data_IF_548738813752
#
_entry.id   IF_548738813752
#
_cell.length_a   1.000
_cell.length_b   1.000
_cell.length_c   1.000
_cell.angle_alpha   90.00
_cell.angle_beta   90.00
_cell.angle_gamma   90.00
#
_symmetry.space_group_name_H-M   'P 1'
#
loop_
_entity.id
_entity.type
_entity.pdbx_description
1 polymer ?
#
# COMPACT_ATOMS: atom_id res chain seq x y z
N UNK A 1 21.01 44.31 -26.01
CA UNK A 1 21.76 45.26 -26.35
C UNK A 1 21.23 45.48 -28.06
N UNK A 2 21.34 43.86 -28.51
CA UNK A 2 21.39 44.48 -30.23
C UNK A 2 20.11 44.93 -30.77
N UNK A 3 18.46 44.07 -30.17
CA UNK A 3 17.66 44.49 -31.05
C UNK A 3 16.25 46.06 -30.52
N UNK A 4 17.00 46.78 -29.59
CA UNK A 4 16.74 47.63 -29.21
C UNK A 4 17.79 48.75 -30.47
N UNK A 5 19.11 48.67 -30.34
CA UNK A 5 19.93 49.62 -31.22
C UNK A 5 19.38 49.74 -33.14
N UNK A 6 18.82 48.03 -32.90
CA UNK A 6 18.43 48.14 -34.69
C UNK A 6 17.07 48.73 -34.99
N UNK A 7 15.57 48.66 -33.88
CA UNK A 7 14.82 49.56 -33.74
C UNK A 7 15.04 50.92 -34.15
N UNK A 8 16.05 51.50 -32.98
CA UNK A 8 16.45 53.22 -33.20
C UNK A 8 16.82 53.27 -34.32
N UNK A 9 17.60 52.68 -35.50
CA UNK A 9 18.63 52.93 -36.59
C UNK A 9 17.82 53.01 -37.43
N UNK A 10 17.01 51.85 -37.35
CA UNK A 10 15.44 52.28 -38.46
C UNK A 10 14.31 53.18 -38.40
N UNK A 11 14.19 53.47 -36.95
CA UNK A 11 13.91 54.87 -36.68
C UNK A 11 14.10 55.76 -36.85
N UNK A 12 15.74 56.00 -36.93
CA UNK A 12 16.47 57.06 -36.90
C UNK A 12 16.14 57.62 -38.98
N UNK A 13 16.11 56.29 -40.26
CA UNK A 13 16.19 56.40 -40.94
C UNK A 13 14.79 57.08 -41.72
N UNK A 14 13.52 56.26 -40.81
CA UNK A 14 12.24 56.36 -40.94
C UNK A 14 12.14 57.89 -40.77
N UNK A 15 12.55 58.65 -40.07
CA UNK A 15 12.95 59.76 -39.53
C UNK A 15 13.40 60.80 -39.87
N UNK A 16 14.36 60.58 -40.95
CA UNK A 16 15.37 60.92 -41.85
C UNK A 16 14.54 61.00 -43.68
N UNK A 17 13.80 60.19 -43.50
CA UNK A 17 13.28 60.17 -44.87
C UNK A 17 11.76 60.61 -44.54
N UNK A 18 11.44 60.94 -43.14
CA UNK A 18 10.01 61.68 -43.24
C UNK A 18 10.73 63.26 -42.91
N UNK A 19 11.11 63.91 -42.25
CA UNK A 19 12.15 65.34 -42.12
C UNK A 19 12.30 65.44 -43.40
N UNK A 20 12.84 64.92 -44.63
CA UNK A 20 13.52 65.04 -45.71
C UNK A 20 12.79 66.16 -46.75
N UNK A 21 13.53 67.31 -47.20
CA UNK A 21 12.06 68.08 -48.04
C UNK A 21 11.47 67.17 -49.86
N UNK A 22 10.32 67.67 -50.03
CA UNK A 22 9.40 67.07 -50.99
C UNK A 22 9.44 67.89 -52.31
N UNK A 23 9.94 67.76 -53.38
CA UNK A 23 9.82 68.41 -54.39
C UNK A 23 9.24 67.91 -55.98
N UNK A 24 8.14 67.68 -56.05
CA UNK A 24 7.53 67.65 -57.52
C UNK A 24 7.38 66.15 -57.50
N UNK A 25 7.46 65.62 -56.02
CA UNK A 25 6.73 63.99 -55.56
C UNK A 25 8.27 63.50 -55.12
N UNK A 26 9.15 63.84 -55.18
CA UNK A 26 10.56 63.38 -55.16
C UNK A 26 11.29 63.78 -53.41
N UNK A 27 11.67 62.60 -52.69
CA UNK A 27 12.28 62.95 -51.88
C UNK A 27 13.92 63.21 -51.75
N UNK A 28 14.38 64.15 -51.27
CA UNK A 28 15.64 64.59 -51.73
C UNK A 28 16.51 64.31 -49.95
N UNK A 29 17.39 62.92 -50.15
CA UNK A 29 17.61 63.07 -48.52
C UNK A 29 19.30 63.11 -48.96
N UNK A 30 19.68 63.29 -47.21
CA UNK A 30 21.05 63.72 -47.27
C UNK A 30 22.02 62.13 -47.87
N UNK A 31 22.41 62.18 -49.11
CA UNK A 31 23.03 60.69 -49.45
C UNK A 31 23.89 60.25 -48.12
N UNK A 32 25.01 60.45 -47.64
CA UNK A 32 26.03 59.91 -46.88
C UNK A 32 25.39 59.96 -44.78
N UNK A 33 24.34 60.60 -44.72
CA UNK A 33 23.89 60.00 -43.25
C UNK A 33 22.64 59.03 -43.78
N UNK A 34 21.73 58.68 -44.57
CA UNK A 34 21.38 57.84 -45.61
C UNK A 34 22.28 56.53 -45.36
N UNK A 35 23.18 56.38 -46.40
CA UNK A 35 24.43 55.53 -46.06
C UNK A 35 24.61 55.20 -44.85
N UNK A 36 25.10 55.96 -44.06
CA UNK A 36 25.70 55.88 -42.91
C UNK A 36 25.08 55.04 -41.69
N UNK A 37 23.36 55.47 -41.67
CA UNK A 37 22.70 54.70 -40.99
C UNK A 37 22.77 52.88 -41.88
N UNK A 38 21.89 52.87 -43.04
CA UNK A 38 22.19 51.75 -43.83
C UNK A 38 23.28 50.77 -43.67
N UNK A 39 24.28 51.31 -43.50
CA UNK A 39 25.53 50.59 -43.17
C UNK A 39 25.75 50.09 -41.52
N UNK A 40 25.09 50.78 -40.84
CA UNK A 40 25.17 50.39 -39.43
C UNK A 40 23.89 49.39 -39.27
N UNK A 41 22.95 49.78 -39.65
CA UNK A 41 21.51 48.33 -40.12
C UNK A 41 22.32 46.71 -40.65
N UNK A 42 23.12 47.59 -41.62
CA UNK A 42 23.50 46.05 -42.09
C UNK A 42 24.87 45.36 -41.39
N UNK A 43 25.31 46.17 -40.19
CA UNK A 43 26.71 45.32 -39.40
C UNK A 43 25.92 44.40 -38.44
N UNK A 44 24.32 45.08 -38.04
CA UNK A 44 23.50 45.07 -36.38
C UNK A 44 22.81 44.13 -36.92
N UNK A 45 22.35 44.02 -38.24
CA UNK A 45 21.36 42.88 -38.10
C UNK A 45 21.46 41.16 -38.36
N UNK A 46 22.54 40.93 -38.71
CA UNK A 46 23.10 39.64 -39.25
C UNK A 46 22.99 38.60 -37.38
N UNK A 47 24.15 39.57 -36.54
CA UNK A 47 23.93 39.59 -34.98
C UNK A 47 22.63 39.04 -34.23
N UNK A 48 21.86 40.24 -34.76
CA UNK A 48 20.46 40.00 -33.72
C UNK A 48 19.47 38.90 -34.37
N UNK A 49 19.74 38.46 -35.72
CA UNK A 49 19.29 37.09 -36.37
C UNK A 49 19.89 35.89 -35.91
N UNK A 50 20.93 36.14 -35.62
CA UNK A 50 21.86 35.00 -35.46
C UNK A 50 20.97 34.48 -33.68
N UNK A 51 21.03 35.54 -33.21
CA UNK A 51 20.66 35.73 -31.92
C UNK A 51 18.91 34.98 -31.27
N UNK A 52 18.42 35.58 -32.37
CA UNK A 52 17.24 35.04 -32.57
C UNK A 52 16.64 33.56 -32.86
N UNK A 53 17.72 33.54 -33.88
CA UNK A 53 18.16 31.58 -34.06
C UNK A 53 18.17 31.10 -33.05
N UNK A 54 18.99 31.53 -32.03
CA UNK A 54 19.76 30.84 -30.66
C UNK A 54 18.64 30.95 -29.74
N UNK A 55 17.80 31.72 -29.40
CA UNK A 55 16.73 31.42 -28.55
C UNK A 55 15.71 30.65 -29.07
N UNK A 56 15.22 30.68 -30.29
CA UNK A 56 14.36 29.34 -31.26
C UNK A 56 15.26 28.53 -30.77
N UNK A 57 16.24 27.94 -30.80
CA UNK A 57 16.74 26.43 -30.60
C UNK A 57 16.84 26.42 -28.83
N UNK A 58 17.02 27.08 -28.23
CA UNK A 58 16.99 26.94 -26.94
C UNK A 58 15.67 26.62 -26.40
N UNK A 59 14.48 27.30 -26.88
CA UNK A 59 13.20 27.18 -26.69
C UNK A 59 12.81 26.36 -27.15
N UNK A 60 13.44 25.31 -28.02
CA UNK A 60 12.86 23.68 -28.73
C UNK A 60 13.29 23.00 -27.72
N UNK A 61 14.38 23.24 -27.47
CA UNK A 61 15.81 22.31 -26.13
C UNK A 61 14.41 22.42 -24.80
N UNK A 62 14.47 23.29 -24.39
CA UNK A 62 14.14 23.48 -23.21
C UNK A 62 12.53 22.57 -23.51
N UNK A 63 11.75 23.15 -24.39
CA UNK A 63 10.15 22.26 -24.36
C UNK A 63 10.42 20.85 -25.00
N UNK A 64 11.77 19.92 -25.04
CA UNK A 64 11.89 18.81 -25.11
C UNK A 64 12.20 18.23 -23.73
N UNK A 65 13.21 18.95 -22.87
CA UNK A 65 13.02 18.56 -21.92
C UNK A 65 12.21 18.66 -20.74
N UNK A 66 11.74 19.30 -21.20
CA UNK A 66 10.38 19.63 -19.97
C UNK A 66 9.43 18.44 -20.47
N UNK A 67 9.30 17.95 -21.81
CA UNK A 67 7.89 17.15 -22.37
C UNK A 67 9.06 15.40 -21.49
N UNK A 68 10.14 15.27 -21.59
CA UNK A 68 10.74 14.18 -21.13
C UNK A 68 10.55 13.82 -19.59
N UNK A 69 10.78 15.12 -18.55
CA UNK A 69 10.90 15.44 -17.48
C UNK A 69 9.36 15.20 -16.91
N UNK A 70 7.78 15.88 -17.88
CA UNK A 70 7.11 15.08 -17.47
C UNK A 70 6.60 13.30 -17.65
N UNK A 71 7.19 12.92 -18.72
CA UNK A 71 6.75 11.56 -19.53
C UNK A 71 7.76 11.21 -17.95
N UNK A 72 8.66 11.05 -17.50
CA UNK A 72 9.36 10.63 -16.43
C UNK A 72 8.49 10.39 -15.04
N UNK A 73 8.56 12.08 -14.81
CA UNK A 73 7.02 12.36 -13.69
C UNK A 73 5.96 11.21 -13.77
N UNK A 74 5.34 10.98 -15.40
CA UNK A 74 4.20 10.02 -15.03
C UNK A 74 4.12 9.32 -14.97
N UNK A 75 5.62 8.26 -15.63
CA UNK A 75 6.25 6.60 -15.58
C UNK A 75 6.14 6.29 -14.30
N UNK A 76 6.60 7.03 -13.42
CA UNK A 76 7.03 6.89 -12.14
C UNK A 76 5.94 7.30 -10.87
N UNK A 77 5.17 8.36 -11.13
CA UNK A 77 3.93 8.24 -10.75
C UNK A 77 3.20 7.03 -11.00
N UNK A 78 2.76 6.65 -11.95
CA UNK A 78 1.85 5.50 -12.30
C UNK A 78 2.48 4.31 -11.43
N UNK A 79 3.91 3.84 -11.69
CA UNK A 79 4.37 2.76 -11.22
C UNK A 79 4.30 2.38 -9.87
N UNK A 80 4.40 3.74 -9.08
CA UNK A 80 4.09 3.96 -7.77
C UNK A 80 2.89 3.70 -7.18
N UNK A 81 1.68 4.47 -7.67
CA UNK A 81 0.60 3.89 -8.15
C UNK A 81 -0.01 2.76 -8.05
N UNK A 82 0.14 2.08 -8.87
CA UNK A 82 0.54 0.27 -9.14
C UNK A 82 0.80 -0.13 -7.84
N UNK A 83 2.32 -0.11 -7.82
CA UNK A 83 2.56 -0.52 -6.71
C UNK A 83 2.27 -0.69 -5.21
N UNK A 84 1.52 0.39 -5.00
CA UNK A 84 0.61 0.58 -3.42
C UNK A 84 -0.66 -0.02 -3.81
N UNK A 85 -0.85 0.27 -4.93
CA UNK A 85 -2.76 -0.53 -4.92
C UNK A 85 -2.28 -2.42 -5.21
N UNK A 86 -1.06 -2.86 -5.56
CA UNK A 86 -1.02 -4.40 -5.32
C UNK A 86 -0.50 -4.42 -3.98
N UNK A 87 0.22 -3.62 -3.08
CA UNK A 87 0.66 -3.71 -1.44
C UNK A 87 -0.55 -4.00 -0.51
N UNK A 88 -1.39 -3.07 -1.41
CA UNK A 88 -2.92 -2.68 -0.35
C UNK A 88 -3.57 -3.86 -0.25
N UNK A 89 -4.10 -4.19 -1.94
CA UNK A 89 -4.70 -5.35 -2.32
C UNK A 89 -4.07 -6.58 -1.59
N UNK A 90 -2.99 -7.11 -1.49
CA UNK A 90 -2.06 -8.08 -0.90
C UNK A 90 -2.35 -8.21 0.77
N UNK A 91 -2.01 -6.83 1.33
CA UNK A 91 -2.19 -6.77 2.65
C UNK A 91 -3.61 -6.72 2.93
N UNK A 92 -5.07 -6.47 2.41
CA UNK A 92 -6.43 -7.03 2.22
C UNK A 92 -6.74 -8.23 2.50
N UNK A 93 -6.36 -8.96 1.66
CA UNK A 93 -6.61 -10.19 1.21
C UNK A 93 -5.93 -10.96 2.65
N UNK A 94 -4.55 -10.75 2.47
CA UNK A 94 -4.10 -11.39 3.64
C UNK A 94 -4.42 -11.18 4.99
N UNK A 95 -4.87 -9.67 4.84
CA UNK A 95 -6.07 -9.59 6.28
C UNK A 95 -7.37 -10.50 6.51
N UNK A 96 -8.02 -10.51 5.74
CA UNK A 96 -9.41 -11.76 5.23
C UNK A 96 -9.19 -13.08 5.71
N UNK A 97 -7.96 -13.46 5.42
CA UNK A 97 -7.44 -15.21 4.91
C UNK A 97 -6.91 -14.79 6.57
N UNK A 98 -6.53 -14.08 7.26
CA UNK A 98 -6.30 -14.11 8.91
C UNK A 98 -7.17 -14.23 9.69
N UNK A 99 -8.19 -13.17 9.47
CA UNK A 99 -9.66 -13.28 10.19
C UNK A 99 -10.09 -14.96 9.64
N UNK A 100 -10.24 -15.13 8.77
CA UNK A 100 -11.10 -16.71 8.50
C UNK A 100 -10.15 -17.76 9.51
N UNK A 101 -8.52 -18.06 9.10
CA UNK A 101 -7.91 -18.67 10.15
C UNK A 101 -8.69 -19.05 11.75
N UNK A 102 -8.32 -17.25 12.09
CA UNK A 102 -9.09 -16.98 13.21
C UNK A 102 -10.35 -17.64 13.53
N UNK A 103 -11.36 -17.33 12.98
CA UNK A 103 -12.76 -17.97 13.28
C UNK A 103 -12.52 -19.14 12.74
N UNK A 104 -12.34 -19.79 11.93
CA UNK A 104 -11.87 -21.27 12.03
C UNK A 104 -11.79 -21.94 13.19
N UNK A 105 -9.76 -21.04 13.65
CA UNK A 105 -9.26 -21.90 15.36
C UNK A 105 -10.69 -21.96 16.16
N UNK A 106 -11.20 -20.83 16.40
CA UNK A 106 -11.94 -20.51 17.26
C UNK A 106 -13.21 -21.29 17.45
N UNK A 107 -13.73 -21.61 16.18
CA UNK A 107 -14.71 -22.69 15.84
C UNK A 107 -14.31 -24.06 16.58
N UNK A 108 -13.07 -24.20 15.79
CA UNK A 108 -12.57 -25.93 16.34
C UNK A 108 -12.52 -26.01 18.04
N UNK A 109 -11.65 -24.91 18.65
CA UNK A 109 -11.69 -24.87 20.12
C UNK A 109 -12.94 -25.21 20.38
N UNK A 110 -14.03 -24.61 20.59
CA UNK A 110 -15.57 -24.53 20.31
C UNK A 110 -15.80 -25.94 20.42
N UNK A 111 -15.85 -26.49 19.79
CA UNK A 111 -16.31 -28.02 19.36
C UNK A 111 -15.03 -28.83 20.02
N UNK A 112 -13.82 -28.77 19.97
CA UNK A 112 -12.88 -29.52 20.84
C UNK A 112 -13.45 -29.56 22.46
N UNK A 113 -13.75 -28.45 23.13
CA UNK A 113 -14.41 -28.24 24.02
C UNK A 113 -15.32 -29.11 24.31
N UNK A 114 -16.28 -28.93 24.04
CA UNK A 114 -17.54 -29.53 23.66
C UNK A 114 -17.53 -30.99 23.73
N UNK A 115 -16.72 -31.66 22.95
CA UNK A 115 -16.44 -33.18 22.40
C UNK A 115 -15.60 -33.41 23.76
N UNK A 116 -14.55 -33.15 24.16
CA UNK A 116 -13.53 -32.85 25.69
C UNK A 116 -15.35 -33.08 26.90
N UNK A 117 -15.73 -32.12 27.12
CA UNK A 117 -16.95 -32.31 27.79
C UNK A 117 -17.49 -33.73 28.13
N UNK A 118 -18.19 -33.95 27.05
CA UNK A 118 -18.75 -35.11 26.82
C UNK A 118 -18.32 -36.20 26.73
N UNK A 119 -17.03 -36.34 26.35
CA UNK A 119 -16.12 -37.40 26.96
C UNK A 119 -16.22 -38.03 28.32
N UNK A 120 -15.58 -36.29 28.86
CA UNK A 120 -15.57 -36.57 30.71
C UNK A 120 -17.06 -37.29 30.60
N UNK A 121 -17.91 -36.69 30.67
CA UNK A 121 -19.35 -37.11 31.23
C UNK A 121 -19.53 -38.76 31.20
N UNK A 122 -19.33 -38.99 29.62
CA UNK A 122 -19.84 -40.33 29.27
C UNK A 122 -19.00 -41.13 30.44
N UNK A 123 -17.44 -40.67 30.69
CA UNK A 123 -16.80 -41.54 31.59
C UNK A 123 -16.98 -41.07 32.62
N UNK A 124 -17.62 -40.60 33.61
CA UNK A 124 -17.94 -40.58 34.78
C UNK A 124 -19.42 -41.10 34.95
N UNK A 125 -20.37 -41.18 34.09
CA UNK A 125 -21.64 -41.59 34.43
C UNK A 125 -21.20 -43.54 34.19
N UNK A 126 -20.11 -44.08 33.25
CA UNK A 126 -19.74 -45.02 33.58
C UNK A 126 -19.23 -45.57 34.79
N UNK A 127 -18.43 -44.47 34.98
CA UNK A 127 -17.67 -45.09 36.50
C UNK A 127 -18.87 -45.03 37.71
N UNK A 128 -19.82 -43.86 37.73
CA UNK A 128 -20.95 -44.11 38.27
C UNK A 128 -21.86 -45.14 38.83
N UNK A 129 -21.89 -45.99 37.16
CA UNK A 129 -23.19 -47.35 37.09
C UNK A 129 -21.75 -48.15 37.76
N UNK A 130 -20.67 -48.33 37.22
CA UNK A 130 -19.85 -49.27 37.99
C UNK A 130 -19.78 -49.06 39.38
N UNK A 131 -19.67 -48.19 40.11
CA UNK A 131 -19.80 -48.24 41.46
C UNK A 131 -20.93 -48.02 42.55
N UNK A 132 -21.88 -47.96 41.52
CA UNK A 132 -23.52 -48.70 42.13
C UNK A 132 -23.81 -49.87 41.88
N UNK A 133 -23.27 -50.47 40.79
CA UNK A 133 -23.01 -51.92 40.70
C UNK A 133 -21.98 -52.67 42.17
N UNK A 134 -21.18 -52.03 42.11
CA UNK A 134 -19.90 -52.34 43.28
C UNK A 134 -20.80 -52.58 44.49
N UNK A 135 -21.50 -51.20 45.02
CA UNK A 135 -22.04 -51.32 46.21
C UNK A 135 -23.01 -52.23 46.75
N UNK A 136 -24.07 -52.70 45.32
CA UNK A 136 -24.95 -53.44 45.37
C UNK A 136 -24.67 -54.82 45.59
N UNK A 137 -23.25 -55.60 44.89
CA UNK A 137 -22.72 -56.48 45.43
C UNK A 137 -22.14 -56.73 46.85
N UNK A 138 -21.41 -55.87 47.37
CA UNK A 138 -21.39 -55.53 48.49
C UNK A 138 -22.14 -55.40 49.42
N UNK A 139 -23.68 -55.09 49.40
CA UNK A 139 -24.73 -54.91 49.62
C UNK A 139 -25.52 -56.52 49.91
N UNK A 140 -25.56 -57.06 48.91
CA UNK A 140 -25.88 -58.47 49.08
C UNK A 140 -24.78 -59.63 49.79
N UNK A 141 -23.67 -59.05 49.59
CA UNK A 141 -22.53 -60.03 50.55
C UNK A 141 -22.82 -59.36 51.73
N UNK A 142 -23.20 -58.45 52.40
CA UNK A 142 -23.70 -58.30 53.77
C UNK A 142 -24.91 -59.09 54.33
N UNK A 143 -25.83 -59.06 53.37
CA UNK A 143 -27.17 -59.92 53.36
C UNK A 143 -26.89 -61.10 53.72
N UNK A 144 -26.53 -61.67 53.00
CA UNK A 144 -25.41 -63.10 52.94
C UNK A 144 -24.77 -63.48 54.26
N UNK A 145 -24.23 -62.82 54.89
CA UNK A 145 -23.82 -62.75 55.98
C UNK A 145 -24.30 -63.17 57.19
N UNK A 146 -24.66 -64.53 57.59
CA UNK A 146 -25.30 -64.86 58.65
C UNK A 146 -23.94 -65.08 59.77
N UNK A 147 -24.01 -64.16 60.53
CA UNK A 147 -22.59 -64.26 61.55
C UNK A 147 -22.83 -65.89 62.23
N UNK A 148 -21.83 -66.60 62.30
CA UNK A 148 -21.96 -67.87 63.05
C UNK A 148 -22.12 -67.43 64.52
N UNK A 149 -23.71 -67.55 65.18
CA UNK A 149 -23.90 -67.62 66.77
C UNK A 149 -22.76 -68.95 67.19
N UNK A 150 -21.59 -68.64 68.17
CA UNK A 150 -21.12 -69.85 68.81
C UNK A 150 -22.08 -70.00 69.42
N UNK A 151 -22.90 -71.02 69.58
CA UNK A 151 -23.64 -72.22 69.93
C UNK A 151 -22.58 -73.17 70.71
N UNK A 152 -21.45 -72.74 71.06
CA UNK A 152 -21.36 -73.78 72.10
C UNK A 152 -21.27 -73.66 73.59
N UNK A 153 -22.48 -73.29 73.97
CA UNK A 153 -22.83 -73.74 75.51
C UNK A 153 -23.18 -75.07 75.55
N UNK A 154 -22.49 -76.02 76.27
CA UNK A 154 -22.90 -77.25 77.11
C UNK A 154 -23.74 -78.15 76.60
N UNK A 155 -23.01 -79.07 76.17
CA UNK A 155 -23.22 -81.28 76.89
C UNK A 155 -22.46 -81.93 75.78
N UNK A 156 -21.20 -82.26 76.77
CA UNK A 156 -21.53 -83.23 76.31
C UNK A 156 -20.31 -84.13 77.47
N UNK A 157 -20.84 -84.35 78.64
CA UNK A 157 -20.44 -84.98 80.15
C UNK A 157 -20.52 -86.67 79.32
N UNK A 158 -19.64 -87.21 80.04
CA UNK A 158 -19.06 -88.93 79.71
C UNK A 158 -18.32 -89.17 78.73
N UNK A 159 -17.19 -89.62 78.88
CA UNK A 159 -16.10 -90.49 79.55
C UNK A 159 -14.84 -90.48 79.56
N UNK A 160 -13.96 -91.42 79.82
CA UNK A 160 -12.70 -91.87 79.87
C UNK A 160 -11.97 -90.96 80.96
N UNK A 161 -10.50 -91.44 82.01
CA UNK A 161 -10.07 -92.52 82.15
C UNK A 161 -9.98 -92.62 83.32
N UNK A 162 -9.65 -94.32 84.19
CA UNK A 162 -8.93 -94.19 85.16
C UNK A 162 -8.59 -93.43 86.80
#
# INVERSE_FOLDING_TARGET
MGSGHLLLLLGRLEELITKSPRIAGRVFLPLDEALEILKKIQVSLPPAVKAAEEILQRKEQILGEAQEEADRILQRSTGEAKRILSEHHLTKLAQEKSNQIKAEALSYAQQMEQEANRYVQEVLSRLEENLLQAIKVVHRAKEDYAPVEDSAESEEENDEEE
#
